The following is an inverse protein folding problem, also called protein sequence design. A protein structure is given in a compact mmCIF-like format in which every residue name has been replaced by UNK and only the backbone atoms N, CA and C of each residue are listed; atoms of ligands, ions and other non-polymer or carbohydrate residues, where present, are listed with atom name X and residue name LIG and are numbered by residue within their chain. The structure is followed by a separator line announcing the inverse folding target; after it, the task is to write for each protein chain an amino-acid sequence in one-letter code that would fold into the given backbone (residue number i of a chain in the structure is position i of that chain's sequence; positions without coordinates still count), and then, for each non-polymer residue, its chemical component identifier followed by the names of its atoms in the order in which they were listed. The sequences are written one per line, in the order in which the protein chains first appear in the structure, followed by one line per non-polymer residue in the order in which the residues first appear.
data_IF_533656277646
#
_entry.id   IF_533656277646
#
_cell.length_a   1.000
_cell.length_b   1.000
_cell.length_c   1.000
_cell.angle_alpha   90.00
_cell.angle_beta   90.00
_cell.angle_gamma   90.00
#
_symmetry.space_group_name_H-M   'P 1'
#
loop_
_entity.id
_entity.type
_entity.pdbx_description
1 polymer ?
#
# COMPACT_ATOMS: atom_id res chain seq x y z
N UNK A 1 24.73 2.11 -5.55
CA UNK A 1 23.74 1.71 -4.62
C UNK A 1 22.93 2.00 -5.77
N UNK A 2 21.95 0.75 -5.96
CA UNK A 2 21.17 0.68 -6.95
C UNK A 2 19.75 0.83 -6.35
N UNK A 3 18.62 1.66 -6.62
CA UNK A 3 17.73 1.91 -5.94
C UNK A 3 16.40 1.62 -7.24
N UNK A 4 15.51 0.09 -6.75
CA UNK A 4 14.25 -0.30 -7.39
C UNK A 4 13.09 0.36 -7.31
N UNK A 5 12.28 0.05 -7.90
CA UNK A 5 10.81 -0.11 -7.61
C UNK A 5 10.14 -0.77 -7.81
N UNK A 6 8.96 -1.75 -7.62
CA UNK A 6 8.52 -3.15 -7.74
C UNK A 6 6.58 -2.66 -7.64
N UNK A 7 6.01 -3.20 -8.65
CA UNK A 7 4.66 -2.90 -8.42
C UNK A 7 3.44 -4.02 -8.91
N UNK A 8 2.86 -4.28 -8.76
CA UNK A 8 1.77 -5.14 -9.46
C UNK A 8 0.86 -4.61 -9.27
N UNK A 9 0.23 -4.43 -10.85
CA UNK A 9 -0.73 -3.04 -11.33
C UNK A 9 -1.86 -4.22 -12.07
N UNK A 10 -2.93 -3.62 -11.24
CA UNK A 10 -4.75 -4.64 -11.87
C UNK A 10 -5.29 -3.40 -12.33
N UNK A 11 -6.66 -3.77 -12.78
CA UNK A 11 -7.77 -2.56 -13.82
C UNK A 11 -7.32 -1.25 -13.35
N UNK A 12 -6.93 -0.86 -12.15
CA UNK A 12 -7.29 0.59 -12.15
C UNK A 12 -5.79 1.12 -12.02
N UNK A 13 -5.16 1.90 -12.81
CA UNK A 13 -4.03 1.99 -13.34
C UNK A 13 -4.16 3.97 -13.71
N UNK A 14 -4.90 4.31 -13.27
CA UNK A 14 -5.04 6.00 -13.01
C UNK A 14 -3.91 6.29 -12.13
N UNK A 15 -3.32 5.80 -11.23
CA UNK A 15 -2.10 6.63 -10.81
C UNK A 15 -0.93 6.27 -11.08
N UNK A 16 -0.85 5.47 -12.36
CA UNK A 16 0.61 4.83 -12.30
C UNK A 16 1.09 6.32 -12.93
N UNK A 17 1.03 7.30 -13.46
CA UNK A 17 2.02 8.38 -14.32
C UNK A 17 2.08 9.00 -12.54
N UNK A 18 1.26 9.55 -11.77
CA UNK A 18 1.77 10.26 -10.75
C UNK A 18 2.42 9.19 -9.35
N UNK A 19 2.23 8.06 -9.75
CA UNK A 19 3.40 6.89 -8.84
C UNK A 19 5.09 7.00 -9.31
N UNK A 20 4.93 6.76 -10.90
CA UNK A 20 6.60 6.84 -11.48
C UNK A 20 7.02 7.95 -11.08
N UNK A 21 6.48 9.43 -11.29
CA UNK A 21 6.84 10.42 -10.72
C UNK A 21 7.50 10.85 -9.48
N UNK A 22 6.53 10.34 -8.44
CA UNK A 22 6.64 10.54 -7.09
C UNK A 22 8.15 9.94 -7.24
N UNK A 23 7.72 8.54 -7.39
CA UNK A 23 9.36 7.87 -6.99
C UNK A 23 10.48 7.98 -7.72
N UNK A 24 10.33 8.29 -9.21
CA UNK A 24 11.61 8.93 -9.54
C UNK A 24 11.96 10.29 -8.46
N UNK A 25 11.22 10.99 -8.01
CA UNK A 25 11.55 12.25 -7.41
C UNK A 25 12.47 11.74 -5.92
N UNK A 26 12.01 10.51 -5.52
CA UNK A 26 12.74 9.91 -4.51
C UNK A 26 14.33 9.00 -4.79
N UNK A 27 14.57 9.15 -6.16
CA UNK A 27 15.96 8.64 -6.68
C UNK A 27 15.58 7.22 -6.83
N UNK A 28 14.54 6.38 -7.29
CA UNK A 28 14.20 5.45 -7.98
C UNK A 28 14.76 5.54 -9.43
N UNK A 29 15.79 4.67 -9.84
CA UNK A 29 16.47 4.55 -10.96
C UNK A 29 15.43 3.67 -12.37
N UNK A 30 14.88 2.53 -11.29
CA UNK A 30 14.91 1.26 -11.78
C UNK A 30 13.01 0.93 -11.67
N UNK A 31 12.43 0.71 -12.91
CA UNK A 31 10.36 0.58 -12.39
C UNK A 31 10.59 -0.55 -12.63
N UNK A 32 9.85 -1.88 -12.05
CA UNK A 32 9.85 -2.75 -12.25
C UNK A 32 7.82 -3.35 -12.11
N UNK A 33 7.40 -2.11 -12.64
CA UNK A 33 5.68 -2.60 -12.65
C UNK A 33 5.47 -4.16 -13.80
N UNK A 34 4.33 -4.87 -13.44
CA UNK A 34 3.82 -5.92 -13.43
C UNK A 34 2.74 -6.18 -13.63
N UNK A 35 2.29 -6.09 -14.88
CA UNK A 35 0.48 -5.90 -15.46
C UNK A 35 -0.19 -6.84 -14.97
N UNK A 36 -1.00 -7.32 -14.06
CA UNK A 36 -1.89 -8.26 -13.83
C UNK A 36 -3.60 -7.97 -14.69
N UNK A 37 -3.96 -9.08 -15.69
CA UNK A 37 -4.77 -8.71 -16.46
C UNK A 37 -5.45 -10.17 -16.38
N UNK A 38 -7.09 -10.16 -16.25
CA UNK A 38 -8.23 -11.54 -16.76
C UNK A 38 -8.01 -11.21 -18.18
N UNK A 39 -8.00 -10.32 -19.13
CA UNK A 39 -8.16 -10.75 -20.53
C UNK A 39 -7.34 -9.60 -20.82
N UNK A 40 -6.40 -9.42 -22.41
CA UNK A 40 -6.33 -8.40 -22.84
C UNK A 40 -6.97 -7.63 -23.71
N UNK A 41 -8.05 -8.14 -24.04
CA UNK A 41 -9.13 -6.94 -23.74
C UNK A 41 -9.62 -6.02 -22.74
N UNK A 42 -8.87 -6.01 -21.20
CA UNK A 42 -8.51 -4.58 -20.89
C UNK A 42 -8.15 -3.32 -21.36
N UNK A 43 -9.11 -2.32 -21.23
CA UNK A 43 -9.06 -1.10 -21.90
C UNK A 43 -8.14 -0.18 -21.01
N UNK A 44 -7.39 -1.00 -20.26
CA UNK A 44 -6.43 -0.14 -19.04
C UNK A 44 -5.26 -0.35 -19.56
N UNK A 45 -5.04 -1.88 -20.37
CA UNK A 45 -3.80 -2.16 -20.33
C UNK A 45 -3.24 -1.26 -21.59
N UNK A 46 -3.99 -0.77 -22.59
CA UNK A 46 -3.36 -0.21 -23.46
C UNK A 46 -3.01 1.27 -22.59
N UNK A 47 -3.66 2.01 -21.91
CA UNK A 47 -3.53 3.16 -21.29
C UNK A 47 -2.46 2.89 -20.34
N UNK A 48 -2.69 1.86 -19.92
CA UNK A 48 -0.76 2.04 -18.64
C UNK A 48 0.27 1.74 -19.36
N UNK A 49 0.57 1.00 -20.90
CA UNK A 49 1.04 1.30 -21.47
C UNK A 49 1.61 2.33 -22.12
N UNK A 50 0.80 2.93 -22.91
CA UNK A 50 0.86 4.46 -23.19
C UNK A 50 1.67 5.35 -21.61
N UNK A 51 1.64 5.30 -20.91
CA UNK A 51 1.93 6.01 -19.39
C UNK A 51 3.30 5.52 -19.58
N UNK A 52 3.80 4.50 -19.43
CA UNK A 52 4.91 3.64 -19.35
C UNK A 52 6.12 3.99 -20.25
N UNK A 53 5.55 4.06 -21.27
CA UNK A 53 6.36 4.89 -22.73
C UNK A 53 6.49 6.01 -22.36
N UNK A 54 5.67 7.15 -22.06
CA UNK A 54 6.26 8.51 -21.66
C UNK A 54 7.07 8.81 -20.88
N UNK A 55 7.76 7.31 -20.15
CA UNK A 55 8.84 7.25 -19.26
C UNK A 55 9.80 6.86 -20.30
N UNK A 56 9.63 6.12 -21.04
CA UNK A 56 11.08 5.51 -21.21
C UNK A 56 10.84 3.87 -20.72
N UNK A 57 9.73 3.56 -20.20
CA UNK A 57 9.46 2.36 -19.59
C UNK A 57 8.57 1.49 -20.58
N UNK A 58 8.65 0.02 -19.77
CA UNK A 58 7.46 -0.84 -20.29
C UNK A 58 7.12 -2.08 -19.46
N UNK A 59 6.30 -2.74 -19.11
CA UNK A 59 5.94 -3.68 -18.29
C UNK A 59 7.01 -4.60 -17.79
N UNK A 60 7.39 -4.60 -16.86
CA UNK A 60 8.85 -5.78 -16.75
C UNK A 60 7.86 -7.40 -16.81
N UNK A 61 6.45 -7.84 -16.13
CA UNK A 61 5.90 -9.03 -16.59
C UNK A 61 4.55 -8.61 -16.90
N UNK A 62 3.70 -9.14 -18.02
CA UNK A 62 2.61 -9.05 -17.25
C UNK A 62 1.82 -10.69 -17.33
N UNK A 63 1.38 -10.98 -16.48
CA UNK A 63 0.28 -11.93 -15.82
C UNK A 63 -1.47 -12.01 -15.77
N UNK A 64 -1.69 -13.16 -17.20
CA UNK A 64 -2.92 -13.40 -17.51
C UNK A 64 -3.48 -14.27 -16.63
N UNK A 65 -4.64 -14.16 -15.84
CA UNK A 65 -5.31 -15.16 -15.02
C UNK A 65 -6.40 -14.27 -13.94
N UNK A 66 -7.12 -15.08 -13.58
CA UNK A 66 -7.87 -14.94 -12.53
C UNK A 66 -6.71 -14.30 -10.96
N UNK A 67 -8.04 -13.29 -10.20
CA UNK A 67 -6.99 -12.63 -9.26
C UNK A 67 -6.47 -13.62 -8.43
N UNK A 68 -5.60 -13.63 -7.68
CA UNK A 68 -5.01 -14.53 -6.32
C UNK A 68 -4.52 -13.34 -5.65
N UNK A 69 -4.36 -13.81 -4.08
CA UNK A 69 -3.95 -13.02 -3.10
C UNK A 69 -2.58 -13.45 -2.85
N UNK A 70 -2.43 -14.63 -3.06
CA UNK A 70 -0.45 -15.26 -3.55
C UNK A 70 -0.40 -14.82 -4.44
N UNK A 71 -0.60 -14.34 -5.39
CA UNK A 71 -0.24 -14.05 -6.78
C UNK A 71 0.59 -13.10 -6.57
N UNK A 72 0.09 -11.87 -5.94
CA UNK A 72 0.61 -10.51 -5.77
C UNK A 72 2.16 -10.48 -5.06
N UNK A 73 2.24 -11.62 -4.35
CA UNK A 73 3.56 -11.78 -3.19
C UNK A 73 4.39 -12.51 -4.31
N UNK A 74 3.82 -13.01 -5.30
CA UNK A 74 4.70 -14.39 -6.03
C UNK A 74 5.60 -13.44 -7.30
N UNK A 75 4.97 -12.20 -7.73
CA UNK A 75 5.83 -11.79 -8.79
C UNK A 75 5.93 -10.67 -8.26
N UNK A 76 5.47 -10.02 -6.98
CA UNK A 76 6.81 -9.05 -6.79
C UNK A 76 8.39 -9.87 -5.97
N UNK A 77 8.40 -11.55 -5.42
CA UNK A 77 9.22 -11.54 -5.09
C UNK A 77 10.19 -12.40 -6.05
N UNK A 78 9.24 -12.67 -6.98
CA UNK A 78 9.90 -13.05 -8.80
C UNK A 78 10.75 -11.78 -9.66
N UNK A 79 10.49 -10.58 -9.14
CA UNK A 79 11.18 -9.35 -10.10
C UNK A 79 12.58 -9.37 -8.83
N UNK A 80 11.51 -9.42 -6.93
CA UNK A 80 12.98 -8.86 -6.89
C UNK A 80 14.69 -9.62 -6.77
N UNK A 81 14.21 -10.87 -6.72
CA UNK A 81 15.29 -12.02 -6.68
C UNK A 81 16.09 -12.09 -7.55
N UNK A 82 15.54 -11.11 -8.58
CA UNK A 82 16.42 -10.93 -9.91
C UNK A 82 17.92 -10.10 -9.91
N UNK A 83 17.45 -9.23 -8.84
CA UNK A 83 18.31 -8.40 -8.50
C UNK A 83 19.12 -8.44 -6.78
N UNK A 84 19.46 -9.42 -6.06
CA UNK A 84 18.88 -10.00 -4.87
C UNK A 84 19.34 -9.01 -3.83
N UNK A 85 20.82 -8.20 -4.20
CA UNK A 85 21.33 -7.31 -3.85
C UNK A 85 21.05 -5.85 -3.67
N UNK A 86 20.05 -5.45 -4.68
CA UNK A 86 19.96 -4.25 -5.01
C UNK A 86 18.25 -3.42 -3.51
N UNK A 87 18.25 -2.69 -3.41
CA UNK A 87 17.26 -1.96 -2.70
C UNK A 87 16.28 -1.52 -3.86
N UNK A 88 14.51 -2.23 -2.82
CA UNK A 88 13.90 -2.27 -3.43
C UNK A 88 12.95 -1.41 -2.65
N UNK A 89 12.23 0.18 -3.36
CA UNK A 89 10.68 0.05 -2.35
C UNK A 89 9.68 -0.68 -3.87
N UNK A 90 9.16 -1.32 -2.72
CA UNK A 90 8.02 -2.12 -2.93
C UNK A 90 6.74 -1.68 -2.21
N UNK A 91 5.79 -1.38 -3.39
CA UNK A 91 4.39 0.13 -2.76
C UNK A 91 3.60 -1.03 -4.13
N UNK A 92 1.77 -1.11 -3.57
CA UNK A 92 0.77 -1.08 -4.51
C UNK A 92 1.04 0.48 -5.33
N UNK A 93 0.05 0.54 -6.20
CA UNK A 93 -0.09 1.89 -6.86
C UNK A 93 -0.71 2.45 -6.44
N UNK A 94 -1.34 2.50 -5.63
CA UNK A 94 -2.26 3.69 -4.86
C UNK A 94 -1.28 3.98 -3.54
N UNK A 95 -0.33 3.45 -3.21
CA UNK A 95 0.55 3.97 -2.27
C UNK A 95 1.89 5.02 -2.64
N UNK A 96 2.06 5.81 -1.59
CA UNK A 96 2.84 7.22 -1.69
C UNK A 96 4.17 6.72 -0.85
N UNK A 97 5.15 6.42 -0.68
CA UNK A 97 5.99 6.70 -0.03
C UNK A 97 6.22 7.66 0.65
N UNK A 98 6.40 8.53 1.76
CA UNK A 98 7.25 9.45 1.97
C UNK A 98 7.75 9.29 3.36
N UNK A 99 9.00 9.83 3.18
CA UNK A 99 10.33 9.36 4.19
C UNK A 99 10.86 10.73 4.94
N UNK A 100 11.22 10.77 6.51
CA UNK A 100 11.69 12.14 7.13
C UNK A 100 12.97 12.29 6.82
N UNK A 101 13.80 11.08 6.00
CA UNK A 101 15.13 12.03 4.93
C UNK A 101 15.25 10.91 3.87
N UNK A 102 16.45 11.30 3.05
CA UNK A 102 16.44 11.22 1.34
C UNK A 102 16.58 9.02 1.92
N UNK A 103 16.15 8.58 1.36
CA UNK A 103 16.40 7.28 0.98
C UNK A 103 18.22 6.53 0.89
N UNK A 104 18.97 7.47 0.33
CA UNK A 104 20.40 7.25 -0.02
C UNK A 104 20.79 6.78 1.88
N UNK A 105 20.13 7.66 2.72
CA UNK A 105 20.50 7.92 4.09
C UNK A 105 20.05 7.05 4.40
N UNK A 106 18.87 6.68 4.28
CA UNK A 106 18.09 5.49 5.09
C UNK A 106 18.92 3.97 4.62
N UNK A 107 19.09 3.66 3.59
CA UNK A 107 19.50 2.30 3.02
C UNK A 107 21.61 2.28 3.50
N UNK A 108 21.80 3.59 3.56
CA UNK A 108 23.40 3.35 4.43
C UNK A 108 23.23 3.09 5.68
N UNK A 109 22.12 3.61 6.68
CA UNK A 109 21.89 3.25 7.85
C UNK A 109 21.76 2.09 7.79
N UNK A 110 20.98 1.67 7.33
CA UNK A 110 20.41 -0.25 6.95
C UNK A 110 21.59 -0.83 7.06
N UNK A 111 22.79 -0.45 5.91
CA UNK A 111 23.64 -1.27 5.20
C UNK A 111 25.39 -0.74 6.27
N UNK A 112 25.02 0.15 7.42
CA UNK A 112 26.05 0.32 8.53
C UNK A 112 25.37 -0.57 9.76
N UNK A 113 24.23 -0.76 10.04
CA UNK A 113 23.83 -1.40 10.80
C UNK A 113 23.33 -3.19 10.60
N UNK A 114 23.43 -3.20 9.87
CA UNK A 114 22.98 -4.96 9.41
C UNK A 114 21.90 -5.30 9.07
N UNK A 115 20.90 -3.73 8.67
CA UNK A 115 18.97 -4.54 8.53
C UNK A 115 18.65 -4.49 7.22
N UNK A 116 17.86 -5.19 6.84
CA UNK A 116 17.47 -5.83 5.57
C UNK A 116 16.10 -5.10 4.63
N UNK A 117 15.41 -4.02 5.87
CA UNK A 117 14.20 -3.69 5.30
C UNK A 117 13.90 -2.38 6.53
N UNK A 118 13.17 -1.53 5.75
CA UNK A 118 12.12 -0.67 6.48
C UNK A 118 10.60 -0.84 6.51
N UNK A 119 9.93 -0.35 7.09
CA UNK A 119 8.81 -0.35 7.61
C UNK A 119 8.48 1.01 7.28
N UNK A 120 6.68 1.04 7.03
CA UNK A 120 6.46 2.12 7.73
C UNK A 120 4.66 1.89 7.22
N UNK A 121 3.43 3.24 7.28
CA UNK A 121 2.46 2.37 7.96
C UNK A 121 1.55 3.45 7.14
N UNK A 122 0.21 2.86 6.18
CA UNK A 122 -0.90 3.41 5.34
C UNK A 122 -1.17 4.91 6.75
N UNK A 123 -1.47 5.82 5.76
CA UNK A 123 -1.76 7.44 6.24
C UNK A 123 -2.77 7.54 4.88
N UNK A 124 -3.73 7.27 5.33
CA UNK A 124 -5.39 7.18 3.99
C UNK A 124 -5.19 8.49 3.26
N UNK A 125 -5.18 8.60 2.36
CA UNK A 125 -5.73 10.01 1.79
C UNK A 125 -7.23 10.18 1.37
N UNK A 126 -7.83 11.21 1.95
CA UNK A 126 -9.17 11.90 1.67
C UNK A 126 -9.06 13.16 0.76
N UNK A 127 -10.59 13.50 0.02
CA UNK A 127 -10.88 14.79 -0.07
C UNK A 127 -11.44 15.16 0.98
N UNK A 128 -11.20 16.78 0.98
CA UNK A 128 -11.16 17.59 1.97
C UNK A 128 -12.68 17.39 2.23
N UNK A 129 -13.66 17.29 1.39
CA UNK A 129 -15.28 17.08 1.49
C UNK A 129 -15.92 15.89 2.43
N UNK A 130 -14.51 14.64 2.21
CA UNK A 130 -14.84 13.52 2.32
C UNK A 130 -15.40 12.61 0.90
N UNK A 131 -15.90 13.34 -0.03
CA UNK A 131 -16.61 12.73 -1.57
C UNK A 131 -15.55 11.61 -1.54
N UNK A 132 -15.77 10.73 -2.50
CA UNK A 132 -14.51 9.53 -3.52
C UNK A 132 -14.90 10.41 -4.99
N UNK A 133 -13.90 11.22 -5.09
CA UNK A 133 -13.29 11.87 -6.53
C UNK A 133 -12.72 11.17 -7.49
N UNK A 134 -13.36 11.02 -8.65
CA UNK A 134 -12.47 11.10 -9.58
C UNK A 134 -11.16 11.39 -9.85
N UNK A 135 -10.38 10.79 -10.12
CA UNK A 135 -8.82 11.13 -10.38
C UNK A 135 -8.93 12.85 -11.59
N UNK A 136 -8.71 13.33 -11.13
CA UNK A 136 -8.61 14.67 -12.58
C UNK A 136 -6.63 15.14 -12.55
N UNK A 137 -5.97 14.53 -13.74
CA UNK A 137 -4.56 14.64 -13.96
C UNK A 137 -4.32 16.07 -14.04
N UNK A 138 -5.09 17.15 -14.48
CA UNK A 138 -4.79 18.47 -14.27
C UNK A 138 -4.44 18.65 -12.95
N UNK A 139 -4.80 18.48 -11.98
CA UNK A 139 -4.24 18.63 -10.33
C UNK A 139 -3.36 17.82 -9.78
N UNK A 140 -2.59 18.74 -8.84
CA UNK A 140 -1.92 17.38 -8.23
C UNK A 140 -2.90 16.60 -7.53
N UNK A 141 -2.44 15.11 -6.98
CA UNK A 141 -3.37 14.22 -6.18
C UNK A 141 -2.90 14.39 -5.29
N UNK A 142 -2.03 15.37 -4.43
CA UNK A 142 -1.82 15.46 -2.94
C UNK A 142 -2.90 16.87 -2.73
N UNK A 143 -3.00 17.92 -3.38
CA UNK A 143 -4.77 18.86 -3.28
C UNK A 143 -5.69 18.16 -3.35
N UNK A 144 -5.73 17.44 -4.59
CA UNK A 144 -7.18 16.44 -4.79
C UNK A 144 -7.59 15.88 -3.47
N UNK A 145 -6.48 15.43 -2.59
CA UNK A 145 -6.83 13.75 -1.71
C UNK A 145 -5.97 14.95 -0.73
N UNK A 146 -6.59 16.41 0.05
CA UNK A 146 -6.36 17.19 0.83
C UNK A 146 -5.69 17.00 2.63
N UNK A 147 -6.77 15.83 2.93
CA UNK A 147 -7.21 15.12 4.07
C UNK A 147 -5.68 13.94 4.35
N UNK A 148 -4.84 13.79 5.68
CA UNK A 148 -4.55 12.59 6.05
C UNK A 148 -5.01 12.11 7.54
N UNK A 149 -5.23 10.47 7.21
CA UNK A 149 -5.65 9.97 8.77
C UNK A 149 -5.83 8.75 8.54
N UNK A 150 -6.74 7.84 9.96
CA UNK A 150 -6.33 6.19 9.48
C UNK A 150 -7.76 5.41 9.49
N UNK A 151 -8.41 5.98 8.02
CA UNK A 151 -9.19 5.26 7.70
C UNK A 151 -9.21 3.76 7.60
N UNK A 152 -8.39 3.00 6.37
CA UNK A 152 -7.73 1.63 6.61
C UNK A 152 -8.29 1.36 8.05
N UNK A 153 -7.74 2.04 9.49
CA UNK A 153 -7.08 1.23 10.52
C UNK A 153 -8.18 1.73 11.49
N UNK A 154 -9.61 2.22 11.14
CA UNK A 154 -10.62 2.32 11.87
C UNK A 154 -11.91 1.96 11.12
N UNK A 155 -12.10 2.01 10.08
CA UNK A 155 -13.22 1.53 9.39
C UNK A 155 -13.36 0.36 9.01
N UNK A 156 -11.82 -0.26 7.95
CA UNK A 156 -11.89 -1.03 7.11
C UNK A 156 -11.74 -2.07 8.12
N UNK A 157 -10.67 -1.98 9.57
CA UNK A 157 -9.80 -2.49 10.60
C UNK A 157 -8.78 -3.57 10.07
N UNK A 158 -8.19 -3.23 8.78
CA UNK A 158 -7.25 -4.01 8.21
C UNK A 158 -5.67 -3.40 8.98
N UNK A 159 -4.83 -4.53 8.43
CA UNK A 159 -3.40 -4.14 9.10
C UNK A 159 -2.91 -3.15 8.17
N UNK A 160 -2.47 -1.71 9.06
CA UNK A 160 -1.89 -0.58 8.11
C UNK A 160 -0.47 -0.80 7.73
N UNK A 161 0.62 -1.52 8.56
CA UNK A 161 2.01 -1.60 8.32
C UNK A 161 2.42 -2.19 6.66
N UNK A 162 3.72 -2.02 6.56
CA UNK A 162 4.16 -2.08 5.15
C UNK A 162 5.90 -2.15 5.22
N UNK A 163 6.25 -3.18 4.51
CA UNK A 163 7.39 -3.14 4.09
C UNK A 163 7.78 -1.97 2.77
N UNK A 164 8.23 -0.68 3.04
CA UNK A 164 8.31 0.07 1.59
C UNK A 164 9.90 0.53 0.97
N UNK A 165 10.86 -0.12 1.99
CA UNK A 165 12.25 -0.57 1.40
C UNK A 165 12.88 -1.95 1.56
N UNK A 166 13.44 -2.50 1.14
CA UNK A 166 13.83 -4.13 1.42
C UNK A 166 15.02 -4.24 0.34
N UNK A 167 15.77 -4.87 0.67
CA UNK A 167 16.59 -5.75 0.02
C UNK A 167 16.00 -6.76 -0.70
N UNK A 168 16.86 -7.07 -1.76
CA UNK A 168 16.02 -8.12 -3.11
C UNK A 168 15.85 -9.32 -3.00
N UNK A 169 16.60 -9.82 -1.71
CA UNK A 169 16.60 -11.44 -1.04
C UNK A 169 15.81 -11.57 0.45
N UNK A 170 15.23 -10.06 0.24
CA UNK A 170 14.22 -9.95 1.64
C UNK A 170 12.92 -11.11 1.11
N UNK A 171 12.70 -11.83 2.10
CA UNK A 171 10.82 -12.66 1.69
C UNK A 171 10.24 -11.64 2.46
N UNK A 172 9.08 -11.56 1.82
CA UNK A 172 8.41 -10.46 2.46
C UNK A 172 6.76 -11.19 2.50
N UNK A 173 6.00 -10.67 3.51
CA UNK A 173 5.04 -11.76 3.50
C UNK A 173 3.75 -10.79 2.87
N UNK A 174 2.75 -11.92 2.88
CA UNK A 174 1.27 -11.49 1.27
C UNK A 174 0.89 -10.08 1.90
N UNK A 175 0.64 -9.20 1.34
CA UNK A 175 0.20 -7.55 1.07
C UNK A 175 1.57 -6.25 1.76
N UNK A 176 2.49 -7.20 1.67
CA UNK A 176 3.75 -6.79 2.42
C UNK A 176 3.88 -6.06 3.27
N UNK A 177 2.73 -6.43 4.70
CA UNK A 177 2.72 -5.85 6.11
C UNK A 177 3.53 -6.68 7.00
N UNK A 178 4.80 -7.20 6.40
CA UNK A 178 6.04 -7.42 6.88
C UNK A 178 6.98 -8.43 6.06
N UNK A 179 7.96 -8.85 6.59
CA UNK A 179 9.12 -10.26 6.16
C UNK A 179 9.55 -10.81 6.92
N UNK A 180 9.30 -11.95 6.38
CA UNK A 180 9.76 -13.40 6.80
C UNK A 180 11.27 -13.58 6.64
N UNK A 181 11.80 -13.01 6.38
CA UNK A 181 13.48 -13.25 6.69
C UNK A 181 14.31 -11.78 6.56
N UNK A 182 15.30 -11.55 6.89
CA UNK A 182 15.75 -10.26 7.50
C UNK A 182 15.63 -8.96 8.77
N UNK A 183 16.52 -8.22 8.73
CA UNK A 183 16.14 -7.65 9.89
C UNK A 183 15.40 -6.02 9.54
N UNK A 184 14.65 -5.72 10.59
CA UNK A 184 14.02 -3.93 9.98
C UNK A 184 14.52 -3.05 10.51
N UNK A 185 14.98 -2.47 10.16
CA UNK A 185 15.75 -0.89 10.69
C UNK A 185 14.14 -0.35 11.81
N UNK A 186 15.45 0.09 13.12
CA UNK A 186 14.28 0.49 14.26
C UNK A 186 13.46 1.77 13.84
N UNK A 187 12.40 1.48 14.11
CA UNK A 187 11.45 2.73 13.71
C UNK A 187 12.12 4.43 14.28
N UNK A 188 12.64 3.65 15.19
CA UNK A 188 13.14 5.13 15.76
C UNK A 188 14.27 6.29 14.79
N UNK A 189 14.79 5.08 14.25
CA UNK A 189 15.68 5.42 13.05
C UNK A 189 14.93 5.98 11.47
N UNK A 190 14.18 5.07 11.44
CA UNK A 190 13.44 5.52 9.87
C UNK A 190 11.73 5.08 9.80
N UNK A 191 10.69 5.31 9.74
CA UNK A 191 9.29 4.61 9.73
C UNK A 191 8.57 5.75 9.06
N UNK A 192 8.06 4.99 7.60
CA UNK A 192 7.74 6.00 6.29
C UNK A 192 6.37 5.98 6.72
N UNK A 193 5.84 7.25 6.15
CA UNK A 193 4.48 7.34 5.79
C UNK A 193 3.92 6.47 4.50
N UNK A 194 3.09 5.77 4.23
CA UNK A 194 2.64 4.93 3.07
C UNK A 194 1.16 5.66 2.68
N UNK A 195 1.33 6.88 1.84
CA UNK A 195 -0.18 7.53 1.75
C UNK A 195 -0.54 7.07 0.29
N UNK A 196 -2.01 6.37 1.40
CA UNK A 196 -2.68 5.87 0.57
C UNK A 196 -4.20 6.08 -0.55
N UNK A 197 -4.04 6.87 -1.86
CA UNK A 197 -4.56 7.16 -2.40
C UNK A 197 -5.67 6.32 -2.91
N UNK A 198 -6.61 5.28 -2.46
CA UNK A 198 -6.98 4.26 -2.43
C UNK A 198 -9.07 5.25 -2.80
N UNK A 199 -9.21 6.25 -2.02
CA UNK A 199 -10.38 6.25 -1.58
C UNK A 199 -11.24 7.63 -2.70
N UNK A 200 -11.41 6.69 -4.25
CA UNK A 200 -11.19 7.46 -5.34
C UNK A 200 -12.67 6.79 -5.60
N UNK A 201 -13.60 7.61 -6.81
CA UNK A 201 -14.54 6.80 -7.37
C UNK A 201 -14.59 5.27 -7.78
N UNK A 202 -13.18 4.83 -8.31
CA UNK A 202 -13.44 3.40 -8.34
C UNK A 202 -13.43 2.70 -7.78
N UNK A 203 -13.47 2.90 -6.07
CA UNK A 203 -13.41 1.63 -4.98
C UNK A 203 -14.82 1.25 -4.66
N UNK A 204 -16.51 2.14 -4.75
CA UNK A 204 -17.13 1.64 -4.37
C UNK A 204 -17.20 0.23 -5.60
N UNK A 205 -17.15 0.32 -7.17
CA UNK A 205 -17.41 -0.82 -7.82
C UNK A 205 -16.13 -1.79 -7.56
N UNK A 206 -14.92 -1.13 -7.15
CA UNK A 206 -14.15 -2.43 -6.55
C UNK A 206 -13.95 -3.11 -5.34
N UNK A 207 -14.29 -2.72 -4.53
CA UNK A 207 -14.93 -3.51 -3.64
C UNK A 207 -16.32 -3.99 -3.52
N UNK A 208 -17.01 -3.53 -4.19
CA UNK A 208 -18.24 -4.78 -4.25
C UNK A 208 -18.28 -5.90 -5.25
N UNK A 209 -17.16 -6.02 -6.59
CA UNK A 209 -16.38 -6.47 -7.47
C UNK A 209 -16.23 -7.79 -6.48
N UNK A 210 -14.42 -7.00 -5.85
CA UNK A 210 -13.84 -7.96 -4.45
C UNK A 210 -14.89 -9.17 -3.53
N UNK A 211 -16.09 -8.55 -2.85
CA UNK A 211 -16.68 -9.31 -2.03
C UNK A 211 -17.55 -10.05 -3.24
N UNK A 212 -18.16 -10.00 -4.40
CA UNK A 212 -18.23 -10.90 -5.08
C UNK A 212 -17.51 -12.05 -5.86
N UNK A 213 -16.05 -11.82 -6.44
CA UNK A 213 -15.83 -12.44 -6.76
C UNK A 213 -15.31 -13.54 -5.41
N UNK A 214 -14.65 -13.07 -4.33
CA UNK A 214 -14.06 -14.06 -3.32
C UNK A 214 -15.17 -15.14 -2.84
N UNK A 215 -16.43 -14.46 -3.15
CA UNK A 215 -17.70 -14.87 -2.30
C UNK A 215 -18.14 -16.05 -3.36
N UNK A 216 -18.07 -15.96 -4.81
CA UNK A 216 -18.26 -17.42 -5.64
C UNK A 216 -17.08 -17.88 -5.69
N UNK A 217 -16.25 -17.41 -5.65
CA UNK A 217 -14.44 -18.85 -5.39
C UNK A 217 -14.19 -18.33 -7.27
N UNK A 218 -14.34 -17.22 -8.27
CA UNK A 218 -14.22 -16.45 -9.12
C UNK A 218 -12.39 -16.53 -8.55
N UNK A 219 -12.40 -15.83 -7.68
CA UNK A 219 -10.86 -15.14 -7.03
C UNK A 219 -10.62 -16.14 -6.12
N UNK A 220 -8.91 -16.49 -5.59
CA UNK A 220 -8.49 -17.10 -4.61
C UNK A 220 -8.20 -16.30 -3.66
N UNK A 221 -8.80 -16.65 -2.00
CA UNK A 221 -8.94 -16.11 -0.87
C UNK A 221 -8.05 -16.78 -0.22
N UNK A 222 -7.09 -16.06 0.48
CA UNK A 222 -6.02 -17.10 1.45
C UNK A 222 -6.26 -16.20 3.04
N UNK A 223 -7.04 -15.32 2.97
CA UNK A 223 -7.12 -14.34 4.33
C UNK A 223 -8.72 -13.59 4.45
N UNK A 224 -9.80 -14.27 5.08
CA UNK A 224 -11.18 -14.05 4.75
C UNK A 224 -10.58 -13.15 5.31
N UNK A 225 -10.23 -11.97 6.62
CA UNK A 225 -9.98 -10.40 6.89
C UNK A 225 -10.76 -9.66 5.27
N UNK A 226 -9.90 -10.19 4.39
CA UNK A 226 -9.84 -9.18 2.75
C UNK A 226 -11.41 -8.81 2.94
N UNK A 227 -12.39 -9.68 2.82
CA UNK A 227 -13.77 -9.86 2.28
C UNK A 227 -14.79 -8.97 3.60
N UNK A 228 -13.94 -9.20 4.66
CA UNK A 228 -14.56 -8.50 5.96
C UNK A 228 -14.68 -6.96 5.72
N UNK A 229 -13.35 -6.96 5.84
CA UNK A 229 -13.04 -5.59 5.69
C UNK A 229 -13.19 -4.40 4.30
N UNK A 230 -13.76 -5.48 3.32
CA UNK A 230 -14.49 -4.27 2.13
C UNK A 230 -15.68 -4.22 2.50
N UNK A 231 -16.51 -5.79 3.33
CA UNK A 231 -18.10 -5.20 3.82
C UNK A 231 -18.01 -4.35 5.07
N UNK A 232 -17.14 -3.89 5.83
CA UNK A 232 -17.41 -2.71 6.91
C UNK A 232 -17.17 -1.70 6.20
N UNK A 233 -16.40 -1.23 4.90
CA UNK A 233 -16.04 -0.37 4.11
C UNK A 233 -17.32 -0.04 3.50
N UNK A 234 -18.17 -0.82 2.83
CA UNK A 234 -19.05 -0.66 2.11
C UNK A 234 -20.54 -0.72 3.03
N UNK A 235 -20.48 -0.81 3.87
CA UNK A 235 -21.68 -0.72 5.30
C UNK A 235 -21.12 0.73 5.39
N UNK A 236 -20.24 1.16 5.70
CA UNK A 236 -19.65 2.56 6.41
C UNK A 236 -20.24 3.93 5.54
N UNK A 237 -19.44 3.34 4.30
CA UNK A 237 -19.71 4.37 3.13
C UNK A 237 -21.76 4.27 2.96
N UNK A 238 -22.29 3.61 2.49
CA UNK A 238 -23.85 3.25 2.38
C UNK A 238 -24.45 4.15 3.95
N UNK A 239 -24.00 4.22 5.07
CA UNK A 239 -24.11 4.59 6.26
C UNK A 239 -24.31 6.16 6.18
N UNK A 240 -22.86 6.64 5.77
CA UNK A 240 -22.56 8.06 5.14
C UNK A 240 -22.73 8.55 3.88
N UNK A 241 -23.57 8.41 3.38
CA UNK A 241 -24.20 9.12 2.12
C UNK A 241 -23.16 9.08 1.19
N UNK A 242 -22.28 7.75 0.91
CA UNK A 242 -21.23 7.04 0.38
C UNK A 242 -19.91 8.13 -0.09
N UNK A 243 -19.73 8.80 1.54
CA UNK A 243 -18.98 9.98 1.92
C UNK A 243 -18.01 9.07 3.29
N UNK A 244 -16.68 9.50 3.14
CA UNK A 244 -15.95 9.60 4.01
C UNK A 244 -16.65 10.92 5.57
N UNK A 245 -17.12 10.12 6.78
CA UNK A 245 -17.62 11.48 7.50
C UNK A 245 -16.03 12.06 8.18
N UNK A 246 -15.24 13.01 7.06
CA UNK A 246 -14.28 13.74 7.66
C UNK A 246 -14.24 14.62 8.67
N UNK A 247 -15.72 14.16 9.52
CA UNK A 247 -15.86 14.96 10.98
C UNK A 247 -15.27 13.79 12.10
N UNK A 248 -15.42 13.19 11.65
CA UNK A 248 -15.12 11.64 12.71
C UNK A 248 -13.93 11.78 13.48
N UNK A 249 -13.81 12.14 14.75
CA UNK A 249 -12.54 12.37 15.27
C UNK A 249 -11.29 11.15 15.23
N UNK A 250 -12.28 9.69 15.05
CA UNK A 250 -11.26 8.36 15.47
C UNK A 250 -10.63 8.17 14.52
N UNK A 251 -11.14 8.56 12.81
CA UNK A 251 -10.09 8.93 11.79
C UNK A 251 -8.83 9.58 11.84
N UNK A 252 -8.89 10.18 13.11
CA UNK A 252 -7.92 12.11 13.19
C UNK A 252 -7.76 12.12 11.47
N UNK A 253 -8.24 12.64 11.03
CA UNK A 253 -8.29 13.41 9.18
C UNK A 253 -7.47 14.79 10.18
N UNK A 254 -6.18 14.70 8.83
CA UNK A 254 -5.94 16.59 9.27
C UNK A 254 -5.66 16.66 7.63
N UNK A 255 -5.63 18.11 7.40
CA UNK A 255 -4.93 18.86 6.30
C UNK A 255 -3.14 18.16 6.23
N UNK A 256 -3.01 17.97 4.94
CA UNK A 256 -1.29 17.31 5.14
C UNK A 256 -1.39 17.59 3.35
N UNK A 257 0.03 18.18 3.14
CA UNK A 257 1.04 18.10 1.72
C UNK A 257 1.33 16.91 1.06
N UNK A 258 2.83 16.94 0.77
CA UNK A 258 3.94 15.75 0.42
C UNK A 258 4.79 15.88 1.22
N UNK A 259 5.12 16.55 2.39
CA UNK A 259 6.22 16.58 3.09
C UNK A 259 5.81 15.49 4.55
N UNK A 260 7.31 14.99 5.13
CA UNK A 260 6.52 13.70 6.08
C UNK A 260 6.35 15.02 7.14
N UNK A 261 6.65 16.12 7.75
CA UNK A 261 6.28 17.08 8.65
C UNK A 261 5.06 17.26 8.33
N UNK A 262 4.49 17.11 7.71
CA UNK A 262 2.82 18.22 7.31
C UNK A 262 2.03 17.31 8.04
N UNK A 263 2.13 15.68 8.58
CA UNK A 263 1.08 15.13 9.46
C UNK A 263 1.83 15.02 11.08
N UNK A 264 1.79 16.01 11.51
CA UNK A 264 2.25 16.19 12.64
C UNK A 264 2.79 15.06 13.96
N UNK A 265 0.85 14.46 13.93
CA UNK A 265 0.59 13.25 15.15
C UNK A 265 1.30 12.28 14.43
N UNK A 266 2.34 11.82 13.56
CA UNK A 266 2.67 10.57 12.83
C UNK A 266 3.42 9.84 14.07
N UNK A 267 4.75 11.03 14.43
CA UNK A 267 5.32 10.72 15.79
C UNK A 267 4.82 9.58 16.81
N UNK A 268 3.37 10.14 17.28
CA UNK A 268 3.44 9.63 18.30
C UNK A 268 2.71 8.53 17.88
N UNK A 269 1.85 8.09 16.54
CA UNK A 269 1.18 7.25 15.91
C UNK A 269 2.04 5.55 15.91
N UNK A 270 3.43 6.21 15.76
CA UNK A 270 4.34 4.76 15.61
C UNK A 270 3.92 3.59 16.45
N UNK A 271 4.30 3.77 17.66
CA UNK A 271 4.05 3.48 18.65
C UNK A 271 2.78 2.44 18.87
N UNK A 272 1.80 2.97 18.63
CA UNK A 272 0.87 2.02 18.34
C UNK A 272 1.09 1.16 17.42
N UNK A 273 0.80 1.40 16.14
CA UNK A 273 0.89 1.10 15.02
C UNK A 273 2.04 -0.33 14.80
N UNK A 274 2.94 -0.13 15.41
CA UNK A 274 3.81 -0.95 15.09
C UNK A 274 3.15 -2.05 16.57
N UNK A 275 2.41 -1.76 17.56
CA UNK A 275 2.15 -2.57 18.52
C UNK A 275 0.73 -3.34 17.78
N UNK A 276 0.05 -2.79 17.28
CA UNK A 276 -1.52 -3.42 16.26
C UNK A 276 -0.51 -4.58 15.33
N UNK A 277 0.77 -4.42 14.68
CA UNK A 277 1.42 -5.05 13.59
C UNK A 277 1.59 -6.24 14.50
N UNK A 278 2.29 -6.28 15.93
CA UNK A 278 2.64 -7.85 16.56
C UNK A 278 1.22 -8.69 17.12
N UNK A 279 0.32 -7.52 17.09
CA UNK A 279 -0.83 -8.39 17.13
C UNK A 279 -1.30 -9.23 15.96
N UNK A 280 -1.61 -8.84 14.46
CA UNK A 280 -1.56 -9.36 13.49
C UNK A 280 -0.96 -10.62 12.96
N UNK A 281 0.87 -10.24 13.38
CA UNK A 281 1.45 -11.59 13.03
C UNK A 281 1.45 -12.45 13.51
N UNK A 282 0.66 -12.01 15.28
CA UNK A 282 0.16 -13.54 16.22
C UNK A 282 -0.84 -14.06 15.76
N UNK A 283 -2.12 -13.54 15.19
CA UNK A 283 -3.23 -14.20 14.83
C UNK A 283 -3.12 -14.59 13.34
N UNK A 284 -1.95 -14.49 12.62
CA UNK A 284 -1.80 -15.37 11.44
C UNK A 284 -0.81 -16.31 11.25
N UNK A 285 -0.45 -16.91 12.52
CA UNK A 285 0.13 -18.20 12.24
C UNK A 285 -0.89 -19.08 12.34
N UNK A 286 -0.78 -20.07 11.44
CA UNK A 286 -1.76 -21.51 11.34
C UNK A 286 -1.34 -22.19 12.08
N UNK A 287 -2.45 -22.49 13.55
CA UNK A 287 -2.34 -23.19 14.52
C UNK A 287 -2.27 -22.64 15.95
N UNK A 288 -2.15 -21.28 16.19
CA UNK A 288 -2.72 -20.75 17.55
C UNK A 288 -4.10 -20.21 17.53
N UNK A 289 -4.30 -20.60 18.95
CA UNK A 289 -5.09 -20.30 19.20
C UNK A 289 -5.45 -18.61 19.42
N UNK A 290 -6.92 -17.98 18.84
CA UNK A 290 -6.62 -16.62 19.05
C UNK A 290 -6.70 -16.26 20.71
N UNK A 291 -5.37 -14.80 21.37
CA UNK A 291 -5.27 -14.66 22.69
C UNK A 291 -6.47 -14.24 22.86
N UNK A 292 -6.87 -14.50 24.42
CA UNK A 292 -7.83 -14.42 25.06
C UNK A 292 -7.88 -13.17 25.27
N UNK A 293 -9.21 -12.29 25.48
CA UNK A 293 -8.90 -11.15 26.05
C UNK A 293 -9.01 -11.10 27.31
N UNK A 294 -8.40 -11.54 28.19
CA UNK A 294 -8.76 -10.95 29.63
C UNK A 294 -9.15 -9.51 29.68
N UNK A 295 -10.43 -9.57 30.27
CA UNK A 295 -11.54 -8.66 30.96
C UNK A 295 -10.95 -8.13 31.91
N UNK A 296 -9.77 -7.61 32.37
CA UNK A 296 -9.45 -7.16 33.76
C UNK A 296 -10.67 -5.71 34.16
N UNK A 297 -11.63 -6.19 35.37
CA UNK A 297 -12.51 -5.98 35.62
C UNK A 297 -12.19 -4.46 36.64
#
# INVERSE_FOLDING_TARGET
MTIRFVSVVGSDTGLLDAAIAHYRGLGVEFFHVIRHIESFDDPEFERAQDVLMRYGLAFAAVHQGPWDEDLNAYLIRAQMRRHPSDWWVVADLDEFHVYGRPLTDIITACEVGGYDYVMGALLDRVAADGTLPRLNPATSIWAQYALAGLVTLRVVRAVTSKVTLARGDVHLHLGQHGALTGRSLPATEAFAQVHHFKWTDSVLPRLTQRVQAYSSGDWHLTYPATIVGSRRMLKYLEANGGRIDVTAAKLALRRCGSDYADYEPWTDLVPTLLKLRSYAAAADQPGRPAPTRSVAG
#
